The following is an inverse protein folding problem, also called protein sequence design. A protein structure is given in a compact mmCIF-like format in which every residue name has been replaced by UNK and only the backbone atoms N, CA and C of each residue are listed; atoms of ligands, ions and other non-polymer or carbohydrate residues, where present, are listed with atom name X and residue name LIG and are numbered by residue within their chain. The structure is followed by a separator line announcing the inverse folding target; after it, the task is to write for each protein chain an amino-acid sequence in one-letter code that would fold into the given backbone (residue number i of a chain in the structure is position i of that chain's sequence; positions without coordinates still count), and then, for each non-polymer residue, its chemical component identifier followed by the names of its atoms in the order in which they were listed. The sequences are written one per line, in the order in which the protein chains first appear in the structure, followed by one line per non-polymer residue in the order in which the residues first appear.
data_IF_908268778776
#
_entry.id   IF_908268778776
#
_cell.length_a   1.000
_cell.length_b   1.000
_cell.length_c   1.000
_cell.angle_alpha   90.00
_cell.angle_beta   90.00
_cell.angle_gamma   90.00
#
_symmetry.space_group_name_H-M   'P 1'
#
loop_
_entity.id
_entity.type
_entity.pdbx_description
1 polymer ?
#
# COMPACT_ATOMS: atom_id res chain seq x y z
N UNK A 1 9.41 -11.70 8.64
CA UNK A 1 7.99 -10.86 8.76
C UNK A 1 7.01 -12.15 9.28
N UNK A 2 5.85 -10.86 9.37
CA UNK A 2 4.92 -11.29 10.81
C UNK A 2 3.42 -11.14 10.57
N UNK A 3 2.40 -11.68 10.68
CA UNK A 3 1.26 -11.12 10.54
C UNK A 3 0.74 -10.51 12.25
N UNK A 4 0.16 -9.44 12.10
CA UNK A 4 -0.52 -9.18 13.13
C UNK A 4 -2.07 -8.68 13.69
N UNK A 5 -2.68 -9.18 12.79
CA UNK A 5 -4.52 -8.39 13.27
C UNK A 5 -5.22 -9.51 11.61
N UNK A 6 -6.02 -9.84 12.24
CA UNK A 6 -6.97 -10.68 11.21
C UNK A 6 -8.01 -10.35 11.56
N UNK A 7 -8.95 -9.14 11.39
CA UNK A 7 -10.86 -9.71 11.65
C UNK A 7 -11.22 -8.46 10.51
N UNK A 8 -12.08 -9.55 9.69
CA UNK A 8 -12.74 -8.29 8.09
C UNK A 8 -11.33 -8.80 7.14
N UNK A 9 -11.12 -10.22 6.77
CA UNK A 9 -10.02 -10.75 6.22
C UNK A 9 -8.93 -9.89 5.53
N UNK A 10 -8.81 -8.79 6.89
CA UNK A 10 -7.11 -7.75 6.12
C UNK A 10 -6.04 -8.50 7.35
N UNK A 11 -4.81 -8.54 6.44
CA UNK A 11 -3.72 -9.46 6.95
C UNK A 11 -2.77 -8.19 6.98
N UNK A 12 -1.95 -7.98 7.60
CA UNK A 12 -0.64 -6.73 8.25
C UNK A 12 0.45 -7.51 8.38
N UNK A 13 1.55 -7.23 7.21
CA UNK A 13 2.64 -8.10 7.26
C UNK A 13 3.18 -6.70 7.86
N UNK A 14 4.35 -7.32 8.93
CA UNK A 14 5.44 -6.17 9.67
C UNK A 14 7.04 -6.79 9.43
N UNK A 15 7.79 -5.61 9.05
CA UNK A 15 9.19 -6.05 9.44
C UNK A 15 9.52 -5.42 10.47
N UNK A 16 10.69 -5.95 11.04
CA UNK A 16 10.95 -5.83 12.25
C UNK A 16 12.44 -6.39 12.86
N UNK A 17 13.13 -5.77 12.96
CA UNK A 17 14.72 -5.62 13.98
C UNK A 17 14.98 -5.89 15.51
N UNK A 18 15.19 -6.51 15.74
CA UNK A 18 15.58 -6.62 17.11
C UNK A 18 16.00 -5.65 17.93
N UNK A 19 16.77 -4.85 17.34
CA UNK A 19 17.16 -3.85 18.36
C UNK A 19 16.09 -2.19 17.95
N UNK A 20 15.99 -2.13 16.47
CA UNK A 20 15.33 -0.99 16.74
C UNK A 20 13.10 -1.46 16.82
N UNK A 21 12.81 -2.52 16.92
CA UNK A 21 11.43 -3.02 16.69
C UNK A 21 10.97 -2.92 15.44
N UNK A 22 10.03 -2.04 15.17
CA UNK A 22 9.26 -2.10 14.30
C UNK A 22 9.92 -1.27 12.95
N UNK A 23 9.84 -1.67 12.18
CA UNK A 23 10.34 -1.34 10.19
C UNK A 23 9.95 -0.36 9.70
N UNK A 24 8.60 -1.08 9.90
CA UNK A 24 7.44 -0.88 8.89
C UNK A 24 6.32 -2.07 8.68
N UNK A 25 5.56 -1.34 7.59
CA UNK A 25 4.40 -2.63 7.72
C UNK A 25 3.41 -2.01 6.59
N UNK A 26 2.79 -3.23 6.15
CA UNK A 26 2.01 -2.78 4.81
C UNK A 26 0.37 -3.58 5.44
N UNK A 27 -0.89 -3.55 4.84
CA UNK A 27 -1.76 -4.30 5.22
C UNK A 27 -2.59 -4.33 3.81
N UNK A 28 -3.04 -5.25 3.87
CA UNK A 28 -3.84 -6.50 2.28
C UNK A 28 -5.37 -6.80 2.49
N UNK A 29 -6.17 -6.97 2.16
CA UNK A 29 -7.50 -7.18 1.96
C UNK A 29 -7.89 -7.74 0.60
N UNK A 30 -8.21 -8.45 0.83
CA UNK A 30 -8.88 -9.64 -0.44
C UNK A 30 -9.86 -8.23 -1.14
N UNK A 31 -10.10 -7.47 -2.71
CA UNK A 31 -11.16 -7.37 -3.14
C UNK A 31 -12.03 -8.10 -4.14
N UNK A 32 -12.75 -7.73 -5.20
CA UNK A 32 -13.30 -8.77 -5.84
C UNK A 32 -12.45 -8.64 -7.45
N UNK A 33 -12.88 -9.80 -8.61
CA UNK A 33 -12.04 -10.21 -9.12
C UNK A 33 -10.39 -10.54 -8.90
N UNK A 34 -10.31 -11.43 -7.89
CA UNK A 34 -8.85 -11.64 -7.10
C UNK A 34 -8.32 -10.68 -7.31
N UNK A 35 -8.56 -9.35 -7.57
CA UNK A 35 -7.71 -7.90 -7.25
C UNK A 35 -7.61 -7.98 -5.49
N UNK A 36 -6.37 -7.72 -5.19
CA UNK A 36 -6.22 -7.62 -3.78
C UNK A 36 -6.02 -6.06 -3.49
N UNK A 37 -6.57 -5.16 -2.41
CA UNK A 37 -5.69 -4.36 -2.51
C UNK A 37 -5.11 -3.94 -1.11
N UNK A 38 -3.88 -3.00 -1.61
CA UNK A 38 -2.87 -3.03 -0.84
C UNK A 38 -2.62 -1.26 -0.11
N UNK A 39 -2.77 -1.49 1.20
CA UNK A 39 -3.22 -0.12 2.02
C UNK A 39 -1.96 -0.15 2.99
N UNK A 40 -1.99 0.96 3.47
CA UNK A 40 -1.30 1.69 4.97
C UNK A 40 0.08 1.38 4.38
N UNK A 41 0.93 1.25 3.47
CA UNK A 41 2.93 0.81 3.57
C UNK A 41 3.03 1.87 4.42
N UNK A 42 4.08 1.46 5.13
CA UNK A 42 4.67 3.04 6.10
C UNK A 42 6.09 2.03 6.50
N UNK A 43 7.04 2.51 6.21
CA UNK A 43 8.43 2.30 6.44
C UNK A 43 8.78 3.75 7.63
N UNK A 44 9.28 2.97 8.82
CA UNK A 44 10.16 4.12 9.82
C UNK A 44 10.57 5.12 9.25
N UNK A 45 10.89 6.47 9.73
CA UNK A 45 11.88 7.68 8.51
C UNK A 45 12.92 7.37 9.02
N UNK A 46 13.59 6.61 10.01
CA UNK A 46 15.13 6.74 10.25
C UNK A 46 15.54 6.30 9.34
N UNK A 47 15.17 5.19 8.61
CA UNK A 47 16.27 3.79 7.81
C UNK A 47 15.10 3.76 6.68
N UNK A 48 14.76 4.63 6.17
CA UNK A 48 14.08 4.97 5.05
C UNK A 48 15.21 5.13 3.27
N UNK A 49 14.84 4.76 2.18
CA UNK A 49 15.65 4.59 1.47
C UNK A 49 17.08 3.43 1.91
N UNK A 50 16.63 2.31 3.12
CA UNK A 50 17.48 1.07 3.03
C UNK A 50 16.72 -0.33 2.36
N UNK A 51 15.54 0.23 1.16
CA UNK A 51 15.17 -1.34 0.84
C UNK A 51 14.20 -2.17 1.82
N UNK A 52 13.58 -1.38 3.38
CA UNK A 52 12.68 -2.14 3.87
C UNK A 52 11.57 -2.21 2.61
N UNK A 53 10.82 -0.69 2.81
CA UNK A 53 9.32 -0.60 1.75
C UNK A 53 9.38 -1.53 0.81
N UNK A 54 10.80 -1.78 -0.20
CA UNK A 54 11.20 -2.95 -1.33
C UNK A 54 10.64 -4.51 -0.87
N UNK A 55 11.17 -4.84 0.62
CA UNK A 55 11.34 -6.10 1.18
C UNK A 55 9.70 -6.40 1.52
N UNK A 56 9.01 -5.23 2.54
CA UNK A 56 7.31 -5.44 2.59
C UNK A 56 6.34 -5.37 1.58
N UNK A 57 6.55 -4.58 0.18
CA UNK A 57 5.87 -4.96 -0.95
C UNK A 57 6.17 -6.68 -1.37
N UNK A 58 7.38 -6.44 -1.43
CA UNK A 58 7.56 -8.23 -2.46
C UNK A 58 6.99 -9.21 -1.15
N UNK A 59 7.07 -9.18 0.31
CA UNK A 59 6.25 -10.51 0.93
C UNK A 59 4.90 -10.44 0.65
N UNK A 60 3.84 -8.99 0.99
CA UNK A 60 2.53 -8.91 0.83
C UNK A 60 2.64 -9.44 -0.55
N UNK A 61 2.98 -8.90 -1.85
CA UNK A 61 3.06 -9.43 -3.44
C UNK A 61 2.83 -10.70 -3.48
N UNK A 62 3.46 -11.90 -2.57
CA UNK A 62 3.61 -13.34 -2.59
C UNK A 62 2.75 -13.95 -1.93
N UNK A 63 2.19 -13.44 -0.62
CA UNK A 63 1.29 -13.91 -0.20
C UNK A 63 0.03 -13.91 -0.50
N UNK A 64 -0.15 -12.36 -1.58
CA UNK A 64 -1.55 -12.46 -2.10
C UNK A 64 -1.47 -13.29 -3.48
N UNK A 65 -0.45 -13.82 -4.13
CA UNK A 65 -0.53 -15.00 -4.75
C UNK A 65 -0.65 -16.15 -4.53
N UNK A 66 0.26 -16.43 -3.68
CA UNK A 66 -0.18 -17.15 -2.78
C UNK A 66 -1.44 -17.79 -2.24
N UNK A 67 -2.33 -16.69 -2.07
CA UNK A 67 -4.04 -16.97 -2.32
C UNK A 67 -4.92 -16.36 -2.71
N UNK A 68 -4.75 -16.56 -3.92
CA UNK A 68 -5.31 -16.85 -5.51
C UNK A 68 -6.05 -14.78 -5.70
N UNK A 69 -4.58 -14.36 -5.69
CA UNK A 69 -4.72 -12.61 -6.28
C UNK A 69 -4.08 -13.03 -7.41
N UNK A 70 -4.57 -12.26 -8.45
CA UNK A 70 -4.27 -12.49 -9.91
C UNK A 70 -3.61 -10.72 -10.20
N UNK A 71 -4.07 -9.66 -9.41
CA UNK A 71 -3.54 -8.62 -9.16
C UNK A 71 -3.55 -7.42 -8.05
N UNK A 72 -2.82 -6.91 -7.75
CA UNK A 72 -2.60 -5.85 -7.02
C UNK A 72 -3.20 -4.85 -6.78
N UNK A 73 -4.23 -3.97 -6.31
CA UNK A 73 -4.69 -2.92 -6.45
C UNK A 73 -4.27 -1.82 -6.06
N UNK A 74 -4.14 -0.05 -5.54
CA UNK A 74 -3.46 0.62 -4.90
C UNK A 74 -3.84 1.80 -4.60
N UNK A 75 -4.98 2.98 -4.06
CA UNK A 75 -4.72 4.03 -4.32
C UNK A 75 -3.71 4.96 -3.86
N UNK A 76 -3.21 5.94 -4.68
CA UNK A 76 -2.67 6.84 -3.92
C UNK A 76 -3.10 8.44 -4.57
N UNK A 77 -2.75 9.08 -3.74
CA UNK A 77 -2.63 10.86 -3.71
C UNK A 77 -1.80 11.28 -5.14
N UNK A 78 -2.66 11.87 -5.55
CA UNK A 78 -2.18 12.38 -7.11
C UNK A 78 -1.31 13.01 -7.01
N UNK A 79 -1.47 14.19 -6.34
CA UNK A 79 0.05 15.13 -6.46
C UNK A 79 1.57 14.91 -5.86
N UNK A 80 1.32 12.87 -5.11
CA UNK A 80 2.69 12.34 -4.30
C UNK A 80 3.17 11.62 -5.95
N UNK A 81 4.01 12.65 -6.95
CA UNK A 81 4.15 12.07 -7.99
C UNK A 81 5.35 11.21 -7.59
N UNK A 82 6.63 11.62 -6.92
CA UNK A 82 7.51 10.79 -6.34
C UNK A 82 7.01 9.02 -6.09
N UNK A 83 6.19 8.72 -5.06
CA UNK A 83 5.13 7.63 -4.77
C UNK A 83 4.99 7.04 -6.41
N UNK A 84 4.63 7.69 -6.49
CA UNK A 84 3.55 7.40 -8.11
C UNK A 84 4.93 6.41 -8.75
N UNK A 85 6.00 7.22 -9.18
CA UNK A 85 7.20 6.70 -9.89
C UNK A 85 7.56 5.42 -9.13
N UNK A 86 8.05 5.72 -7.86
CA UNK A 86 8.50 4.84 -6.67
C UNK A 86 7.58 3.11 -7.53
N UNK A 87 6.39 3.56 -7.51
CA UNK A 87 5.28 2.24 -7.60
C UNK A 87 5.21 1.80 -9.07
N UNK A 88 5.27 2.73 -9.91
CA UNK A 88 5.72 2.79 -11.53
C UNK A 88 7.00 1.36 -11.72
N UNK A 89 8.31 1.85 -11.26
CA UNK A 89 9.31 1.30 -10.76
C UNK A 89 8.95 0.05 -10.42
N UNK A 90 8.26 -0.72 -9.55
CA UNK A 90 7.84 -1.88 -9.26
C UNK A 90 6.93 -2.65 -9.84
N UNK A 91 6.57 -2.41 -11.35
CA UNK A 91 5.53 -2.97 -12.32
C UNK A 91 3.95 -2.65 -11.88
N UNK A 92 3.41 -1.47 -10.90
CA UNK A 92 2.39 -0.53 -10.72
C UNK A 92 1.97 -0.05 -12.30
N UNK A 93 0.93 -0.01 -12.92
CA UNK A 93 0.56 1.10 -14.11
C UNK A 93 -0.97 1.67 -13.64
N UNK A 94 -0.93 2.66 -13.62
CA UNK A 94 -2.03 3.79 -13.93
C UNK A 94 -3.06 3.09 -14.82
N UNK A 95 -4.30 3.05 -13.86
CA UNK A 95 -5.49 2.79 -14.60
C UNK A 95 -6.38 3.78 -15.23
N UNK A 96 -6.24 4.30 -15.15
CA UNK A 96 -6.65 5.88 -15.15
C UNK A 96 -7.83 6.24 -14.74
N UNK A 97 -8.41 5.61 -13.38
CA UNK A 97 -9.87 5.41 -12.40
C UNK A 97 -8.58 6.83 -11.67
N UNK A 98 -9.80 7.55 -10.83
CA UNK A 98 -9.44 8.54 -10.46
C UNK A 98 -10.23 8.65 -9.42
N UNK A 99 -10.48 8.78 -8.12
CA UNK A 99 -11.59 8.57 -7.32
C UNK A 99 -11.39 9.85 -6.26
N UNK A 100 -12.35 10.41 -5.84
CA UNK A 100 -12.44 11.63 -5.02
C UNK A 100 -12.17 11.51 -3.77
N UNK A 101 -11.53 12.64 -3.79
CA UNK A 101 -10.67 12.08 -2.18
C UNK A 101 -11.55 13.22 -1.14
N UNK A 102 -11.86 12.14 -0.09
CA UNK A 102 -13.12 11.59 1.10
C UNK A 102 -12.67 12.82 1.86
N UNK A 103 -12.80 14.38 1.49
CA UNK A 103 -12.58 15.73 2.06
C UNK A 103 -13.37 15.82 3.45
N UNK A 104 -14.94 15.10 3.60
CA UNK A 104 -15.58 15.36 4.37
C UNK A 104 -15.79 14.30 5.55
N UNK A 105 -14.58 13.31 5.30
CA UNK A 105 -14.08 12.09 6.17
C UNK A 105 -13.23 12.39 7.38
N UNK A 106 -13.42 12.85 8.78
CA UNK A 106 -13.27 13.22 9.68
C UNK A 106 -11.85 12.24 10.10
N UNK A 107 -11.16 11.09 9.45
CA UNK A 107 -10.39 10.17 9.30
C UNK A 107 -8.93 10.92 8.62
N UNK A 108 -9.20 11.46 7.63
CA UNK A 108 -7.98 11.64 6.75
C UNK A 108 -7.19 12.80 7.61
N UNK A 109 -7.73 13.45 8.31
CA UNK A 109 -7.08 14.75 9.22
C UNK A 109 -7.47 16.12 8.76
N UNK A 110 -7.02 17.10 8.43
CA UNK A 110 -6.79 18.55 8.13
C UNK A 110 -6.39 18.71 6.52
N UNK A 111 -6.91 18.54 5.28
CA UNK A 111 -6.18 18.38 4.00
C UNK A 111 -6.05 20.33 4.39
N UNK A 112 -4.58 20.34 3.66
CA UNK A 112 -4.36 21.98 3.38
C UNK A 112 -3.99 22.13 2.30
N UNK A 113 -5.04 21.59 1.40
CA UNK A 113 -5.41 22.06 0.11
C UNK A 113 -7.22 21.22 -0.32
N UNK A 114 -7.59 21.41 -1.38
CA UNK A 114 -8.67 21.14 -2.01
C UNK A 114 -8.96 20.47 -3.20
N UNK A 115 -7.57 20.21 -4.18
CA UNK A 115 -7.39 19.58 -5.23
C UNK A 115 -7.18 18.25 -5.06
N UNK A 116 -6.98 17.36 -4.00
CA UNK A 116 -6.73 16.29 -3.79
C UNK A 116 -7.72 15.18 -4.55
N UNK A 117 -7.00 14.19 -5.03
CA UNK A 117 -7.42 13.12 -5.70
C UNK A 117 -6.88 11.98 -5.15
N UNK A 118 -7.29 10.56 -5.66
CA UNK A 118 -6.77 9.28 -5.75
C UNK A 118 -6.80 8.52 -7.25
N UNK A 119 -5.57 8.01 -7.40
CA UNK A 119 -5.29 7.65 -8.37
C UNK A 119 -5.19 6.19 -8.20
N UNK A 120 -5.89 5.23 -9.14
CA UNK A 120 -5.90 3.91 -9.48
C UNK A 120 -5.08 3.62 -9.89
N UNK A 121 -3.76 2.55 -9.41
CA UNK A 121 -2.68 1.93 -9.94
C UNK A 121 -2.92 0.66 -9.73
N UNK A 122 -2.80 -0.22 -10.75
CA UNK A 122 -2.91 -1.86 -10.34
C UNK A 122 -1.34 -2.49 -11.11
N UNK A 123 -0.96 -3.78 -10.55
CA UNK A 123 0.07 -5.01 -10.83
C UNK A 123 -0.53 -5.82 -10.95
N UNK A 124 -0.54 -6.55 -12.10
CA UNK A 124 -0.43 -8.25 -12.21
C UNK A 124 0.51 -8.87 -11.28
N UNK A 125 -0.22 -9.56 -10.75
CA UNK A 125 0.80 -10.67 -9.80
C UNK A 125 1.05 -11.75 -11.15
#
# INVERSE_FOLDING_TARGET
MQEIAGGGSTTVFAAKDENIGLLGCVSLSPGDDSQWYLSMLAVNPAIQAGGTGKAIMAAAESYAREHGATAIKISVIQQRDSLIAWYERRGYRKTGAVLPFPYDDPSVGIPLRDDLALLTLTKPL
#
